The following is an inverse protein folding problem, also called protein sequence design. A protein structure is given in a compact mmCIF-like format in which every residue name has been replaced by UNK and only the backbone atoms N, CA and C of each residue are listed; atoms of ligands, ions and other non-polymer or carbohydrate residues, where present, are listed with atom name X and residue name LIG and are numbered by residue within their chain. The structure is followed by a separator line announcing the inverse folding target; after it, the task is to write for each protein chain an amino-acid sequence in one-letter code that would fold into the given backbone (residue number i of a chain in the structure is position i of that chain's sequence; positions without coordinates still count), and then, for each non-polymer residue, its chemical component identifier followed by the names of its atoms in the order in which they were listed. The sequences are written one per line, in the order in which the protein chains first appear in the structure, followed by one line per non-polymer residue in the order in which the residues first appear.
data_IF_365733311293
#
_entry.id   IF_365733311293
#
_cell.length_a   1.000
_cell.length_b   1.000
_cell.length_c   1.000
_cell.angle_alpha   90.00
_cell.angle_beta   90.00
_cell.angle_gamma   90.00
#
_symmetry.space_group_name_H-M   'P 1'
#
loop_
_entity.id
_entity.type
_entity.pdbx_description
1 polymer ?
#
# COMPACT_ATOMS: atom_id res chain seq x y z
N UNK A 1 11.57 -25.39 0.01
CA UNK A 1 11.42 -24.32 0.93
C UNK A 1 11.93 -22.57 0.79
N UNK A 2 10.85 -22.20 0.57
CA UNK A 2 11.13 -20.66 -0.09
C UNK A 2 11.19 -20.07 0.94
N UNK A 3 12.87 -19.19 2.08
CA UNK A 3 12.90 -18.47 2.63
C UNK A 3 11.80 -17.25 2.21
N UNK A 4 11.04 -16.86 3.43
CA UNK A 4 10.28 -15.66 3.72
C UNK A 4 10.88 -14.38 3.12
N UNK A 5 10.73 -13.70 2.38
CA UNK A 5 10.86 -12.71 1.44
C UNK A 5 11.00 -12.21 3.23
N UNK A 6 12.35 -11.44 3.29
CA UNK A 6 12.37 -10.03 3.87
C UNK A 6 11.77 -9.15 3.79
N UNK A 7 11.24 -8.78 4.88
CA UNK A 7 10.08 -7.68 4.30
C UNK A 7 10.25 -6.44 3.56
N UNK A 8 10.21 -6.82 2.05
CA UNK A 8 10.60 -5.87 0.74
C UNK A 8 10.72 -4.34 1.11
N UNK A 9 11.60 -3.71 1.50
CA UNK A 9 11.70 -2.43 1.78
C UNK A 9 10.81 -1.44 1.14
N UNK A 10 10.52 -2.19 -0.23
CA UNK A 10 9.66 -1.19 -1.68
C UNK A 10 8.67 -2.88 -2.12
N UNK A 11 7.64 -1.98 -1.81
CA UNK A 11 5.85 -2.95 -2.53
C UNK A 11 5.84 -2.50 -3.22
N UNK A 12 5.13 -3.56 -4.68
CA UNK A 12 4.07 -2.87 -5.61
C UNK A 12 2.76 -2.84 -4.94
N UNK A 13 1.89 -2.48 -6.39
CA UNK A 13 0.84 -2.89 -5.58
C UNK A 13 -0.14 -3.89 -5.67
N UNK A 14 0.80 -4.84 -5.95
CA UNK A 14 0.50 -6.44 -6.10
C UNK A 14 0.85 -6.58 -4.61
N UNK A 15 1.71 -6.11 -4.28
CA UNK A 15 1.75 -6.94 -2.96
C UNK A 15 1.47 -6.38 -1.90
N UNK A 16 0.75 -4.81 -2.25
CA UNK A 16 -0.29 -4.49 -0.94
C UNK A 16 -1.67 -4.46 -1.00
N UNK A 17 -1.82 -5.14 -2.26
CA UNK A 17 -3.17 -5.38 -2.11
C UNK A 17 -3.40 -6.61 -1.61
N UNK A 18 -2.52 -7.97 -1.55
CA UNK A 18 -1.90 -9.35 -1.16
C UNK A 18 -1.97 -9.25 0.92
N UNK A 19 -1.15 -8.06 0.97
CA UNK A 19 -1.07 -8.15 2.34
C UNK A 19 -2.56 -6.87 2.92
N UNK A 20 -2.86 -6.11 2.21
CA UNK A 20 -4.14 -5.46 2.74
C UNK A 20 -5.58 -6.77 2.66
N UNK A 21 -5.02 -8.06 1.72
CA UNK A 21 -6.73 -8.93 1.45
C UNK A 21 -7.65 -8.17 0.71
N UNK A 22 -7.11 -6.88 -0.49
CA UNK A 22 -8.42 -6.23 -1.33
C UNK A 22 -7.10 -6.64 -2.73
N UNK A 23 -8.27 -5.74 -3.50
CA UNK A 23 -8.23 -6.06 -5.28
C UNK A 23 -7.14 -4.62 -5.28
N UNK A 24 -6.51 -4.78 -6.35
CA UNK A 24 -5.73 -4.01 -7.43
C UNK A 24 -5.88 -2.77 -7.11
N UNK A 25 -7.35 -2.70 -7.89
CA UNK A 25 -7.85 -1.41 -7.55
C UNK A 25 -8.33 -0.44 -6.78
N UNK A 26 -8.51 -1.50 -5.62
CA UNK A 26 -8.72 -0.94 -4.49
C UNK A 26 -7.16 -0.24 -3.82
N UNK A 27 -6.22 -0.58 -4.10
CA UNK A 27 -5.38 -0.18 -3.78
C UNK A 27 -4.46 1.20 -4.50
N UNK A 28 -5.23 1.01 -5.82
CA UNK A 28 -4.81 2.22 -6.85
C UNK A 28 -5.63 3.37 -6.27
N UNK A 29 -6.97 3.13 -5.74
CA UNK A 29 -7.65 4.20 -5.47
C UNK A 29 -7.13 4.73 -3.94
N UNK A 30 -6.53 3.54 -3.52
CA UNK A 30 -6.11 4.66 -1.77
C UNK A 30 -4.76 5.29 -2.72
N UNK A 31 -3.88 5.24 -3.52
CA UNK A 31 -3.03 5.83 -3.99
C UNK A 31 -3.27 7.34 -4.61
N UNK A 32 -4.58 6.79 -5.12
CA UNK A 32 -5.05 8.38 -6.05
C UNK A 32 -5.67 9.05 -5.28
N UNK A 33 -5.90 8.51 -4.01
CA UNK A 33 -6.50 9.51 -2.91
C UNK A 33 -8.16 9.27 -3.49
N UNK A 34 -8.75 8.29 -4.00
CA UNK A 34 -10.36 8.49 -4.61
C UNK A 34 -11.47 7.75 -3.34
N UNK A 35 -10.87 7.27 -2.11
CA UNK A 35 -11.84 6.60 -1.19
C UNK A 35 -12.04 8.14 -0.25
N UNK A 36 -13.26 8.31 -0.23
CA UNK A 36 -13.42 9.28 0.82
C UNK A 36 -13.47 8.68 2.20
N UNK A 37 -12.61 9.95 3.12
CA UNK A 37 -12.53 9.49 4.58
C UNK A 37 -11.11 8.85 4.70
N UNK A 38 -10.16 8.10 3.39
CA UNK A 38 -8.98 7.07 3.72
C UNK A 38 -8.04 8.70 3.51
N UNK A 39 -6.88 8.80 4.38
CA UNK A 39 -5.90 9.35 3.68
C UNK A 39 -5.05 8.28 2.31
N UNK A 40 -4.56 9.02 2.00
CA UNK A 40 -3.50 8.69 0.61
C UNK A 40 -2.58 7.90 1.26
N UNK A 41 -2.30 7.08 0.20
CA UNK A 41 -0.66 5.90 0.45
C UNK A 41 -0.27 6.64 -0.04
N UNK A 42 1.26 7.11 0.68
CA UNK A 42 2.13 7.92 -0.06
C UNK A 42 3.28 6.58 -0.82
N UNK A 43 3.33 7.07 -1.82
CA UNK A 43 4.43 5.96 -3.27
C UNK A 43 5.05 6.94 -3.81
N UNK A 44 6.45 6.09 -4.44
CA UNK A 44 7.16 6.26 -5.38
C UNK A 44 6.42 6.56 -6.93
N UNK A 45 6.61 7.26 -7.15
CA UNK A 45 6.08 6.68 -9.21
C UNK A 45 7.44 6.19 -9.80
N UNK A 46 6.91 5.34 -10.50
CA UNK A 46 7.92 4.99 -11.84
C UNK A 46 7.27 4.88 -12.81
N UNK A 47 6.83 5.51 -13.42
CA UNK A 47 6.51 5.67 -14.84
C UNK A 47 4.92 5.16 -14.49
N UNK A 48 4.45 3.87 -15.18
CA UNK A 48 3.31 2.99 -14.92
C UNK A 48 3.29 2.65 -13.51
N UNK A 49 3.91 2.50 -13.04
CA UNK A 49 4.27 1.12 -11.49
C UNK A 49 4.48 2.40 -10.43
N UNK A 50 3.76 1.60 -9.70
CA UNK A 50 3.61 2.42 -8.28
C UNK A 50 4.79 1.43 -7.06
N UNK A 51 5.16 2.28 -6.54
CA UNK A 51 6.18 1.71 -5.54
C UNK A 51 5.93 1.98 -3.95
N UNK A 52 5.37 1.16 -3.39
CA UNK A 52 5.08 1.95 -1.89
C UNK A 52 6.06 1.07 -0.67
N UNK A 53 6.68 1.98 0.31
CA UNK A 53 7.95 1.36 0.91
C UNK A 53 7.15 0.78 2.28
N UNK A 54 7.53 -0.39 2.73
CA UNK A 54 6.78 -1.17 3.96
C UNK A 54 6.29 0.14 5.11
N UNK A 55 7.59 0.73 4.88
CA UNK A 55 7.78 1.81 6.36
C UNK A 55 6.22 2.62 6.14
N UNK A 56 5.99 3.45 5.12
CA UNK A 56 5.09 4.03 4.43
C UNK A 56 3.56 3.43 4.74
N UNK A 57 3.66 1.86 4.49
CA UNK A 57 2.13 1.23 4.64
C UNK A 57 1.87 0.97 5.60
N UNK A 58 2.64 0.99 7.08
CA UNK A 58 2.94 0.26 8.45
C UNK A 58 2.34 2.38 8.76
N UNK A 59 2.84 3.42 8.56
CA UNK A 59 2.48 4.59 9.15
C UNK A 59 1.21 4.81 8.66
N UNK A 60 0.87 4.35 7.62
CA UNK A 60 -0.59 4.97 7.06
C UNK A 60 -1.76 4.13 7.54
N UNK A 61 -1.32 2.70 7.86
CA UNK A 61 -2.21 1.54 8.24
C UNK A 61 -2.41 2.64 9.32
N UNK A 62 -1.56 2.79 10.55
CA UNK A 62 -1.40 3.52 11.70
C UNK A 62 -1.92 5.01 11.50
N UNK A 63 -2.14 5.31 10.42
CA UNK A 63 -2.83 6.75 10.19
C UNK A 63 -4.38 6.59 9.96
N UNK A 64 -4.54 5.52 9.88
CA UNK A 64 -6.13 5.39 9.27
C UNK A 64 -6.46 4.18 10.53
N UNK A 65 -5.95 3.92 11.46
CA UNK A 65 -6.25 3.25 12.93
C UNK A 65 -7.86 3.77 13.41
N UNK A 66 -8.51 4.89 13.40
CA UNK A 66 -9.58 4.60 13.94
C UNK A 66 -10.21 6.16 13.25
N UNK A 67 -10.74 6.01 11.92
CA UNK A 67 -11.58 6.82 11.14
C UNK A 67 -13.00 6.09 11.21
N UNK A 68 -13.73 5.44 12.24
CA UNK A 68 -15.05 5.53 11.89
C UNK A 68 -15.08 6.05 12.79
#
# INVERSE_FOLDING_TARGET
MQNPPEPQAVLTIRDVASLLRCSKTHVANVIHGKIPGIPRLSHISMGRRKLVRREWLDQWLEANKERC
#
